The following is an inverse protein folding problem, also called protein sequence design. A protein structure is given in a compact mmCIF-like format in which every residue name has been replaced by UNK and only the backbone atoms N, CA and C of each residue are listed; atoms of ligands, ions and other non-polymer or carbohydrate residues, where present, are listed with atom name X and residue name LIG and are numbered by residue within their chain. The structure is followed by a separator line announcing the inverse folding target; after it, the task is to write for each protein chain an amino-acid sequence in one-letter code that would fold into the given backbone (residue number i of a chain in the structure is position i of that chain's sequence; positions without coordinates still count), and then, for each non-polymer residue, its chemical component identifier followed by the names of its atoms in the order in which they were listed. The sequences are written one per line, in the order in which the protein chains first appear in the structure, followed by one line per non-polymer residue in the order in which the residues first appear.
data_IF_685705399635
#
_entry.id   IF_685705399635
#
_cell.length_a   1.000
_cell.length_b   1.000
_cell.length_c   1.000
_cell.angle_alpha   90.00
_cell.angle_beta   90.00
_cell.angle_gamma   90.00
#
_symmetry.space_group_name_H-M   'P 1'
#
loop_
_entity.id
_entity.type
_entity.pdbx_description
1 polymer ?
#
# COMPACT_ATOMS: atom_id res chain seq x y z
N UNK A 1 8.56 -20.37 -57.12
CA UNK A 1 9.78 -19.34 -56.25
C UNK A 1 9.75 -19.58 -54.80
N UNK A 2 9.51 -20.65 -54.02
CA UNK A 2 9.09 -21.32 -52.91
C UNK A 2 10.11 -22.15 -52.39
N UNK A 3 11.52 -22.37 -52.72
CA UNK A 3 12.62 -23.50 -52.16
C UNK A 3 13.85 -22.36 -51.73
N UNK A 4 13.66 -21.31 -51.01
CA UNK A 4 14.74 -20.91 -50.49
C UNK A 4 15.16 -21.09 -48.84
N UNK A 5 14.22 -21.37 -48.11
CA UNK A 5 14.28 -20.70 -46.30
C UNK A 5 14.32 -21.96 -45.80
N UNK A 6 14.67 -23.27 -46.37
CA UNK A 6 14.65 -24.31 -45.24
C UNK A 6 16.38 -25.17 -45.02
N UNK A 7 16.93 -24.34 -45.89
CA UNK A 7 18.14 -24.80 -45.50
C UNK A 7 20.00 -24.25 -44.36
N UNK A 8 18.88 -23.17 -43.72
CA UNK A 8 19.83 -22.65 -42.37
C UNK A 8 20.21 -23.57 -41.25
N UNK A 9 21.56 -23.78 -41.52
CA UNK A 9 22.11 -24.64 -40.05
C UNK A 9 21.64 -24.69 -39.01
N UNK A 10 21.00 -25.62 -38.43
CA UNK A 10 21.09 -25.31 -36.69
C UNK A 10 21.52 -24.79 -35.93
N UNK A 11 23.05 -25.07 -36.21
CA UNK A 11 24.10 -24.59 -35.44
C UNK A 11 23.57 -22.77 -35.20
N UNK A 12 22.96 -21.74 -35.78
CA UNK A 12 22.81 -20.84 -36.21
C UNK A 12 21.24 -20.32 -35.51
N UNK A 13 20.87 -20.89 -35.25
CA UNK A 13 19.50 -20.99 -34.92
C UNK A 13 19.28 -20.96 -33.30
N UNK A 14 20.38 -21.42 -32.80
CA UNK A 14 20.36 -22.19 -31.05
C UNK A 14 21.18 -20.78 -30.85
N UNK A 15 21.80 -20.12 -31.18
CA UNK A 15 22.63 -18.33 -30.70
C UNK A 15 21.33 -17.48 -30.66
N UNK A 16 20.36 -17.13 -31.55
CA UNK A 16 19.15 -16.61 -31.78
C UNK A 16 17.80 -16.59 -30.86
N UNK A 17 17.58 -18.10 -30.57
CA UNK A 17 17.03 -18.24 -29.69
C UNK A 17 17.10 -17.91 -28.35
N UNK A 18 18.63 -18.30 -28.15
CA UNK A 18 19.21 -17.53 -26.68
C UNK A 18 18.88 -16.36 -26.52
N UNK A 19 19.26 -15.88 -27.31
CA UNK A 19 19.18 -14.30 -27.57
C UNK A 19 17.95 -13.87 -27.07
N UNK A 20 17.08 -14.50 -27.86
CA UNK A 20 15.64 -13.76 -27.90
C UNK A 20 15.20 -14.25 -26.66
N UNK A 21 15.40 -15.56 -26.00
CA UNK A 21 14.79 -15.46 -24.25
C UNK A 21 15.68 -14.87 -23.17
N UNK A 22 16.85 -14.06 -23.54
CA UNK A 22 17.01 -13.54 -22.87
C UNK A 22 16.88 -11.65 -22.43
N UNK A 23 15.84 -11.80 -23.76
CA UNK A 23 15.31 -10.50 -23.96
C UNK A 23 13.91 -10.03 -23.16
N UNK A 24 13.36 -11.97 -23.26
CA UNK A 24 11.86 -11.73 -23.07
C UNK A 24 12.15 -11.59 -21.31
N UNK A 25 13.26 -12.04 -20.06
CA UNK A 25 13.20 -12.62 -18.40
C UNK A 25 13.45 -10.85 -18.00
N UNK A 26 13.44 -9.84 -19.13
CA UNK A 26 14.06 -8.43 -18.30
C UNK A 26 12.63 -7.64 -17.91
N UNK A 27 11.24 -8.37 -17.81
CA UNK A 27 10.31 -7.51 -17.75
C UNK A 27 9.65 -8.13 -16.60
N UNK A 28 9.66 -8.22 -15.24
CA UNK A 28 9.04 -8.73 -14.13
C UNK A 28 8.85 -7.97 -12.90
N UNK A 29 8.34 -6.80 -13.52
CA UNK A 29 8.91 -5.64 -12.14
C UNK A 29 7.47 -6.38 -11.06
N UNK A 30 8.28 -6.44 -9.99
CA UNK A 30 7.50 -6.95 -8.91
C UNK A 30 7.01 -5.75 -8.42
N UNK A 31 5.97 -5.73 -8.60
CA UNK A 31 4.64 -4.71 -7.84
C UNK A 31 5.44 -4.48 -6.15
N UNK A 32 6.00 -3.33 -5.51
CA UNK A 32 5.77 -3.30 -4.26
C UNK A 32 5.08 -3.49 -3.50
N UNK A 33 4.51 -4.23 -2.35
CA UNK A 33 3.28 -4.12 -1.90
C UNK A 33 3.60 -4.25 -0.08
N UNK A 34 3.66 -3.12 1.12
CA UNK A 34 3.19 -3.76 2.01
C UNK A 34 2.03 -3.46 2.77
N UNK A 35 1.93 -4.56 3.38
CA UNK A 35 0.36 -4.46 4.15
C UNK A 35 0.80 -5.18 5.16
N UNK A 36 -0.02 -4.47 6.25
CA UNK A 36 -0.41 -4.42 7.71
C UNK A 36 -1.65 -4.99 7.84
N UNK A 37 -1.78 -5.96 8.63
CA UNK A 37 -3.35 -6.37 9.17
C UNK A 37 -3.35 -6.29 10.74
N UNK A 38 -2.45 -6.38 11.41
CA UNK A 38 -2.03 -6.43 12.99
C UNK A 38 -2.24 -5.31 13.42
N UNK A 39 -3.17 -4.91 14.71
CA UNK A 39 -3.30 -3.85 15.44
C UNK A 39 -3.17 -4.20 16.58
N UNK A 40 -2.62 -3.22 17.47
CA UNK A 40 -2.47 -3.45 18.93
C UNK A 40 -2.67 -1.91 19.54
N UNK A 41 -3.97 -2.44 20.66
CA UNK A 41 -4.22 -1.09 21.25
C UNK A 41 -3.18 0.10 21.76
N UNK A 42 -3.06 1.38 21.42
CA UNK A 42 -1.83 2.04 22.58
C UNK A 42 -2.29 1.91 24.00
N UNK A 43 -3.65 2.22 23.96
CA UNK A 43 -4.19 2.02 25.43
C UNK A 43 -4.92 0.57 25.81
N UNK A 44 -4.98 0.51 27.10
CA UNK A 44 -5.77 -0.95 27.40
C UNK A 44 -7.22 -0.42 27.38
N UNK A 45 -7.34 0.82 27.92
CA UNK A 45 -8.66 1.64 27.90
C UNK A 45 -9.69 2.48 26.76
N UNK A 46 -9.24 1.72 25.31
CA UNK A 46 -9.37 2.38 24.13
C UNK A 46 -11.03 2.78 23.87
N UNK A 47 -11.46 3.65 23.85
CA UNK A 47 -12.55 3.85 23.40
C UNK A 47 -13.44 3.59 22.27
N UNK A 48 -12.35 3.24 21.18
CA UNK A 48 -12.36 2.86 20.27
C UNK A 48 -11.79 1.26 20.04
N UNK A 49 -12.93 -0.08 19.77
CA UNK A 49 -12.25 -0.97 19.40
C UNK A 49 -12.72 -1.47 18.12
N UNK A 50 -11.14 -1.42 17.24
CA UNK A 50 -11.16 -2.27 15.93
C UNK A 50 -11.55 -3.84 16.05
N UNK A 51 -11.98 -3.85 14.78
CA UNK A 51 -12.60 -5.24 14.45
C UNK A 51 -12.07 -5.91 13.10
N UNK A 52 -12.08 -4.96 12.30
CA UNK A 52 -10.91 -4.76 10.98
C UNK A 52 -10.00 -3.44 10.62
N UNK A 53 -8.71 -4.61 10.44
CA UNK A 53 -7.24 -3.18 10.27
C UNK A 53 -6.89 -3.90 9.43
N UNK A 54 -6.78 -2.89 7.97
CA UNK A 54 -5.70 -3.17 7.02
C UNK A 54 -5.24 -1.99 6.28
N UNK A 55 -3.97 -2.07 6.12
CA UNK A 55 -3.34 -1.06 5.67
C UNK A 55 -2.98 -1.77 4.57
N UNK A 56 -2.56 -1.01 3.37
CA UNK A 56 -1.55 -1.20 2.54
C UNK A 56 -1.29 -0.25 1.70
N UNK A 57 0.35 0.25 1.67
CA UNK A 57 1.31 1.26 0.94
C UNK A 57 1.88 0.56 -0.07
N UNK A 58 1.47 1.39 -0.92
CA UNK A 58 1.95 1.00 -2.59
C UNK A 58 3.32 2.11 -2.66
N UNK A 59 4.39 2.02 -2.61
CA UNK A 59 5.48 2.80 -2.65
C UNK A 59 5.66 3.52 -3.82
N UNK A 60 5.23 3.11 -5.02
CA UNK A 60 5.04 3.03 -6.57
C UNK A 60 4.09 4.65 -7.11
N UNK A 61 3.06 4.53 -6.48
CA UNK A 61 2.39 5.10 -6.15
C UNK A 61 2.01 6.65 -5.53
N UNK A 62 2.84 6.24 -4.08
CA UNK A 62 2.77 7.03 -2.93
C UNK A 62 1.68 6.55 -2.06
N UNK A 63 0.38 6.04 -2.32
CA UNK A 63 -0.44 6.08 -1.51
C UNK A 63 -0.69 4.93 -0.79
N UNK A 64 -0.93 5.43 0.34
CA UNK A 64 -1.45 4.48 1.64
C UNK A 64 -3.03 4.57 1.85
N UNK A 65 -3.45 3.17 1.87
CA UNK A 65 -4.81 2.77 2.23
C UNK A 65 -4.66 2.36 2.92
N UNK A 66 -6.09 2.68 3.79
CA UNK A 66 -5.91 2.61 5.14
C UNK A 66 -7.46 2.08 5.00
N UNK A 67 -7.83 1.05 5.80
CA UNK A 67 -9.18 0.23 5.71
C UNK A 67 -9.34 -0.11 7.47
N UNK A 68 -9.87 0.35 7.69
CA UNK A 68 -10.15 0.22 9.43
C UNK A 68 -11.89 0.00 9.83
N UNK A 69 -12.20 -0.73 10.28
CA UNK A 69 -13.75 -1.16 10.76
C UNK A 69 -13.68 -1.57 12.72
N UNK A 70 -14.73 -1.03 13.24
CA UNK A 70 -14.19 -0.80 14.67
C UNK A 70 -15.77 -0.69 15.39
N UNK A 71 -15.63 -0.64 16.31
CA UNK A 71 -16.53 -0.27 17.34
C UNK A 71 -16.20 0.84 18.60
N UNK A 72 -16.84 2.42 18.31
CA UNK A 72 -16.93 3.39 19.41
C UNK A 72 -17.92 3.55 20.42
N UNK A 73 -16.96 3.58 21.51
CA UNK A 73 -18.26 4.20 22.85
C UNK A 73 -18.00 5.60 22.34
N UNK A 74 -17.28 6.26 21.93
CA UNK A 74 -17.66 8.03 21.58
C UNK A 74 -18.83 8.60 20.91
N UNK A 75 -18.49 9.50 21.18
CA UNK A 75 -19.70 10.70 20.39
C UNK A 75 -18.92 12.19 20.15
N UNK A 76 -18.75 12.60 19.25
CA UNK A 76 -18.24 13.69 19.40
C UNK A 76 -17.07 14.23 17.86
N UNK A 77 -16.65 15.34 18.13
CA UNK A 77 -15.40 15.60 17.07
C UNK A 77 -14.33 15.02 17.44
N UNK A 78 -13.77 14.59 16.59
CA UNK A 78 -12.29 13.84 16.83
C UNK A 78 -11.18 14.27 15.88
N UNK A 79 -10.34 14.01 16.35
CA UNK A 79 -9.07 14.19 15.43
C UNK A 79 -7.95 13.26 15.35
N UNK A 80 -7.50 13.05 14.02
CA UNK A 80 -6.47 11.60 13.85
C UNK A 80 -5.15 12.26 13.63
N UNK A 81 -4.48 11.54 14.15
CA UNK A 81 -2.91 11.83 13.88
C UNK A 81 -2.11 10.25 13.51
N UNK A 82 -1.76 10.74 11.89
CA UNK A 82 -0.83 9.29 11.47
C UNK A 82 0.29 9.67 11.68
N UNK A 83 0.99 8.82 12.12
CA UNK A 83 2.80 8.86 12.16
C UNK A 83 3.02 7.13 11.31
N UNK A 84 3.90 7.43 10.28
CA UNK A 84 4.67 6.01 9.82
C UNK A 84 5.95 6.46 10.54
N UNK A 85 6.48 5.03 11.34
CA UNK A 85 8.27 5.12 11.88
C UNK A 85 8.39 3.74 11.38
N UNK A 86 9.64 3.99 10.95
CA UNK A 86 10.37 3.10 10.11
C UNK A 86 11.58 2.75 10.64
N UNK A 87 12.29 2.03 11.15
CA UNK A 87 13.71 1.35 12.13
C UNK A 87 13.80 2.25 13.56
N UNK A 88 12.64 2.85 13.96
CA UNK A 88 12.33 3.71 14.95
C UNK A 88 12.47 4.85 14.60
N UNK A 89 13.03 5.75 13.46
CA UNK A 89 12.85 6.88 13.31
C UNK A 89 11.26 7.39 12.72
N UNK A 90 10.67 8.58 13.11
CA UNK A 90 9.25 8.89 12.99
C UNK A 90 10.04 9.77 10.96
N UNK A 91 9.19 8.52 10.25
CA UNK A 91 9.44 8.83 8.34
C UNK A 91 8.26 10.04 8.35
N UNK A 92 7.34 9.58 9.00
CA UNK A 92 6.20 11.00 8.60
C UNK A 92 4.96 10.91 9.75
N UNK A 93 4.70 12.32 9.84
CA UNK A 93 3.58 12.86 11.15
C UNK A 93 3.07 14.09 10.11
N UNK A 94 1.52 13.35 10.13
CA UNK A 94 0.68 14.09 9.72
C UNK A 94 -0.72 14.38 10.96
N UNK A 95 -1.45 15.42 10.72
CA UNK A 95 -2.62 15.80 11.88
C UNK A 95 -3.87 15.50 10.01
N UNK A 96 -4.49 14.54 10.72
CA UNK A 96 -5.63 14.08 9.83
C UNK A 96 -6.94 14.75 10.51
N UNK A 97 -7.61 15.93 9.87
CA UNK A 97 -8.93 16.04 9.84
C UNK A 97 -10.34 15.59 8.86
N UNK A 98 -11.14 14.64 10.50
CA UNK A 98 -11.82 13.68 9.62
C UNK A 98 -12.90 14.38 8.79
N UNK A 99 -13.17 15.93 9.23
CA UNK A 99 -14.18 16.30 8.90
C UNK A 99 -13.99 16.89 7.11
N UNK A 100 -12.52 16.89 6.80
CA UNK A 100 -11.90 17.40 5.71
C UNK A 100 -11.83 16.26 4.66
N UNK A 101 -11.49 15.12 5.09
CA UNK A 101 -11.12 13.99 4.14
C UNK A 101 -11.86 13.06 4.11
N UNK A 102 -12.28 12.77 2.45
CA UNK A 102 -13.20 11.21 2.11
C UNK A 102 -12.61 10.63 2.84
N UNK A 103 -13.63 9.55 2.93
CA UNK A 103 -13.20 8.32 3.56
C UNK A 103 -13.27 8.74 5.33
N UNK A 104 -13.68 9.79 5.97
CA UNK A 104 -13.56 9.49 6.89
C UNK A 104 -15.64 10.00 8.06
N UNK A 105 -15.95 10.07 6.72
CA UNK A 105 -17.44 10.05 7.15
C UNK A 105 -18.20 9.84 8.61
N UNK A 106 -17.67 8.99 8.74
CA UNK A 106 -18.20 8.55 10.12
C UNK A 106 -17.55 8.89 11.10
N UNK A 107 -16.42 9.84 10.88
CA UNK A 107 -15.55 10.44 12.34
C UNK A 107 -16.13 11.54 12.47
N UNK A 108 -17.11 12.33 11.97
CA UNK A 108 -17.27 14.09 12.06
C UNK A 108 -18.68 14.29 11.75
N UNK A 109 -19.50 14.40 13.11
CA UNK A 109 -18.97 14.19 14.72
C UNK A 109 -18.88 12.47 14.83
N UNK A 110 -17.96 11.89 15.17
CA UNK A 110 -17.57 10.27 15.71
C UNK A 110 -19.23 9.91 16.44
N UNK A 111 -20.00 9.51 16.22
CA UNK A 111 -21.43 8.40 16.98
C UNK A 111 -20.66 7.05 17.66
N UNK A 112 -21.45 7.08 18.79
CA UNK A 112 -21.29 5.40 19.17
C UNK A 112 -21.95 4.27 18.33
N UNK A 113 -21.48 3.52 18.50
CA UNK A 113 -21.51 2.11 17.50
C UNK A 113 -20.65 1.92 16.46
N UNK A 114 -20.91 1.15 15.47
CA UNK A 114 -19.91 0.57 14.31
C UNK A 114 -19.66 2.16 13.36
N UNK A 115 -18.04 1.92 13.23
CA UNK A 115 -17.53 2.41 12.22
C UNK A 115 -16.93 2.02 10.88
N UNK A 116 -16.84 2.03 9.61
CA UNK A 116 -16.15 1.94 8.98
C UNK A 116 -15.37 2.92 8.56
N UNK A 117 -14.11 3.02 8.54
CA UNK A 117 -12.72 4.45 7.69
C UNK A 117 -12.55 3.36 6.56
N UNK A 118 -12.53 3.77 5.43
CA UNK A 118 -12.02 3.88 4.42
C UNK A 118 -11.27 4.70 3.70
N UNK A 119 -10.00 5.03 3.58
CA UNK A 119 -9.93 6.55 2.95
C UNK A 119 -8.34 6.17 2.38
N UNK A 120 -7.91 7.16 1.29
CA UNK A 120 -6.66 6.94 0.59
C UNK A 120 -5.65 8.29 1.36
N UNK A 121 -4.68 8.10 2.13
CA UNK A 121 -3.48 8.92 2.58
C UNK A 121 -2.36 9.04 1.26
N UNK A 122 -2.26 10.12 0.65
CA UNK A 122 -0.67 10.55 -0.29
C UNK A 122 0.45 10.66 1.19
N UNK A 123 1.46 9.73 0.99
CA UNK A 123 2.23 9.57 1.42
C UNK A 123 3.93 9.98 0.70
N UNK A 124 4.49 11.03 0.80
CA UNK A 124 4.72 11.80 -0.11
C UNK A 124 6.39 10.97 -0.72
N UNK A 125 7.12 10.89 -1.72
CA UNK A 125 8.12 9.90 -2.36
C UNK A 125 9.28 9.96 -1.10
N UNK A 126 9.21 10.97 -0.51
CA UNK A 126 10.38 10.45 0.49
C UNK A 126 10.20 9.32 1.56
N UNK A 127 9.09 9.09 1.82
CA UNK A 127 8.41 8.14 2.83
C UNK A 127 8.42 6.83 1.40
N UNK A 128 8.25 6.92 0.64
CA UNK A 128 8.44 5.99 -0.29
C UNK A 128 9.82 5.22 -0.56
N UNK A 129 10.84 6.21 -0.84
CA UNK A 129 11.89 6.08 -1.03
C UNK A 129 12.93 5.44 -0.05
N UNK A 130 12.93 5.66 1.56
CA UNK A 130 12.81 5.60 2.91
C UNK A 130 12.80 4.06 2.82
N UNK A 131 11.82 3.35 2.28
CA UNK A 131 11.45 2.08 2.30
C UNK A 131 12.53 1.22 1.55
N UNK A 132 13.58 0.44 2.17
CA UNK A 132 14.39 -0.33 1.77
C UNK A 132 13.44 -1.24 0.72
N UNK A 133 14.59 -1.44 -0.51
CA UNK A 133 14.05 -2.16 -1.33
C UNK A 133 13.86 -4.24 -0.90
N UNK A 134 12.85 -4.69 -0.36
CA UNK A 134 13.06 -5.99 -0.32
C UNK A 134 12.96 -6.80 -1.78
#
# INVERSE_FOLDING_TARGET
MYHSLLSMPLERIIPFLLLVSAWLSQYVVAARIIQSTSLNPCMEDSLFSATLFNITFTPDDGLLRIKVNGISSLSGNVTAKLAIIAYGYTAMERDLDPCSMEGFEGMCPMSTGQITLNSNVEVGQSVADSVPGV
#
